data_IF_083318199396
#
_entry.id   IF_083318199396
#
_cell.length_a   1.000
_cell.length_b   1.000
_cell.length_c   1.000
_cell.angle_alpha   90.00
_cell.angle_beta   90.00
_cell.angle_gamma   90.00
#
_symmetry.space_group_name_H-M   'P 1'
#
loop_
_entity.id
_entity.type
_entity.pdbx_description
1 polymer ?
#
# COMPACT_ATOMS: atom_id res chain seq x y z
N UNK A 1 -13.90 -10.29 -1.82
CA UNK A 1 -13.55 -10.12 -3.32
C UNK A 1 -14.23 -11.01 -4.69
N UNK A 2 -15.10 -11.96 -4.49
CA UNK A 2 -16.07 -12.32 -4.90
C UNK A 2 -17.16 -11.58 -5.20
N UNK A 3 -17.33 -10.72 -4.93
CA UNK A 3 -18.52 -9.76 -5.43
C UNK A 3 -18.18 -8.54 -5.68
N UNK A 4 -17.47 -7.83 -5.04
CA UNK A 4 -16.99 -6.12 -5.66
C UNK A 4 -15.92 -5.96 -6.80
N UNK A 5 -15.20 -7.01 -7.18
CA UNK A 5 -14.04 -7.38 -8.05
C UNK A 5 -15.12 -6.95 -9.55
N UNK A 6 -15.85 -8.13 -9.42
CA UNK A 6 -16.98 -8.95 -10.41
C UNK A 6 -17.78 -7.24 -11.12
N UNK A 7 -18.65 -7.20 -9.31
CA UNK A 7 -19.14 -5.75 -9.69
C UNK A 7 -18.16 -3.90 -10.79
N UNK A 8 -17.29 -4.46 -10.12
CA UNK A 8 -16.35 -3.50 -10.85
C UNK A 8 -15.79 -3.72 -12.32
N UNK A 9 -15.78 -5.21 -12.60
CA UNK A 9 -15.43 -5.14 -13.85
C UNK A 9 -16.24 -5.22 -14.76
N UNK A 10 -17.28 -5.67 -14.54
CA UNK A 10 -18.86 -5.32 -15.51
C UNK A 10 -18.93 -3.96 -15.82
N UNK A 11 -18.53 -2.63 -14.95
CA UNK A 11 -18.60 -1.36 -14.97
C UNK A 11 -17.68 -0.51 -15.28
N UNK A 12 -16.42 -1.34 -15.40
CA UNK A 12 -14.86 -0.73 -16.37
C UNK A 12 -14.92 -1.26 -17.22
N UNK A 13 -15.22 0.35 -18.27
CA UNK A 13 -14.84 0.32 -20.06
C UNK A 13 -13.39 0.22 -19.62
N UNK A 14 -12.39 0.69 -19.36
CA UNK A 14 -10.77 0.77 -19.47
C UNK A 14 -10.14 0.28 -19.53
N UNK A 15 -10.51 -1.14 -19.58
CA UNK A 15 -9.85 -2.56 -19.66
C UNK A 15 -8.17 -2.19 -18.68
N UNK A 16 -8.36 -1.44 -17.50
CA UNK A 16 -7.22 -1.25 -16.38
C UNK A 16 -7.79 -1.79 -14.84
N UNK A 17 -7.02 -2.23 -14.41
CA UNK A 17 -7.43 -2.97 -13.36
C UNK A 17 -7.92 -1.72 -12.09
N UNK A 18 -8.25 -2.05 -11.03
CA UNK A 18 -8.55 -1.49 -9.99
C UNK A 18 -7.36 -0.82 -9.26
N UNK A 19 -7.54 0.56 -8.46
CA UNK A 19 -6.18 0.99 -7.58
C UNK A 19 -7.24 0.86 -6.15
N UNK A 20 -6.29 0.21 -5.29
CA UNK A 20 -6.99 0.58 -4.20
C UNK A 20 -6.33 1.84 -3.48
N UNK A 21 -7.29 2.58 -2.61
CA UNK A 21 -7.12 3.97 -2.19
C UNK A 21 -7.76 4.11 -0.87
N UNK A 22 -6.93 4.18 0.28
CA UNK A 22 -7.17 4.70 1.43
C UNK A 22 -6.13 5.60 2.49
N UNK A 23 -6.53 5.95 3.72
CA UNK A 23 -5.93 6.51 4.37
C UNK A 23 -6.08 6.07 5.66
N UNK A 24 -4.74 6.11 6.88
CA UNK A 24 -5.02 5.20 8.05
C UNK A 24 -5.47 3.91 8.38
N UNK A 25 -6.72 3.38 9.12
CA UNK A 25 -7.00 2.15 8.53
C UNK A 25 -7.50 1.59 7.15
N UNK A 26 -7.64 2.55 6.56
CA UNK A 26 -7.73 2.24 5.34
C UNK A 26 -6.81 2.11 4.25
N UNK A 27 -5.52 2.84 4.84
CA UNK A 27 -4.17 2.64 3.36
C UNK A 27 -4.06 0.86 4.13
N UNK A 28 -3.89 0.69 5.37
CA UNK A 28 -3.52 -0.59 5.46
C UNK A 28 -4.36 -1.50 4.44
N UNK A 29 -5.70 -1.48 4.61
CA UNK A 29 -6.25 -2.79 3.61
C UNK A 29 -5.95 -2.53 2.18
N UNK A 30 -6.09 -1.08 1.95
CA UNK A 30 -5.64 -1.03 0.57
C UNK A 30 -4.14 -1.84 -0.03
N UNK A 31 -3.07 -0.99 0.88
CA UNK A 31 -2.00 -1.92 0.66
C UNK A 31 -2.14 -3.65 0.68
N UNK A 32 -2.81 -4.49 1.94
CA UNK A 32 -3.49 -5.46 1.40
C UNK A 32 -3.40 -6.10 0.62
N UNK A 33 -4.84 -5.23 0.49
CA UNK A 33 -5.49 -6.09 -1.00
C UNK A 33 -4.43 -5.95 -2.79
N UNK A 34 -4.07 -4.58 -2.49
CA UNK A 34 -3.08 -4.70 -3.75
C UNK A 34 -1.40 -5.82 -4.10
N UNK A 35 -1.08 -5.93 -2.27
CA UNK A 35 0.21 -6.81 -2.09
C UNK A 35 -0.27 -8.31 -2.18
N UNK A 36 -1.20 -9.20 -1.83
CA UNK A 36 -2.42 -9.98 -1.88
C UNK A 36 -3.13 -10.79 -3.32
N UNK A 37 -3.38 -9.67 -3.51
CA UNK A 37 -3.75 -9.49 -5.00
C UNK A 37 -3.40 -9.01 -6.38
N UNK A 38 -2.30 -8.96 -6.46
CA UNK A 38 -1.42 -7.94 -8.05
C UNK A 38 -2.20 -8.17 -8.82
N UNK A 39 -2.39 -9.13 -9.25
CA UNK A 39 -3.42 -10.05 -10.41
C UNK A 39 -4.88 -9.25 -10.21
N UNK A 40 -5.12 -8.23 -9.77
CA UNK A 40 -6.96 -7.87 -9.20
C UNK A 40 -6.58 -6.58 -9.34
N UNK A 41 -5.36 -6.04 -8.93
CA UNK A 41 -5.03 -4.51 -8.63
C UNK A 41 -3.87 -4.25 -9.25
N UNK A 42 -4.25 -2.53 -9.99
CA UNK A 42 -3.16 -2.09 -10.75
C UNK A 42 -2.49 -1.31 -9.52
N UNK A 43 -2.86 -1.48 -8.12
CA UNK A 43 -1.58 -0.83 -7.24
C UNK A 43 -2.64 -0.39 -6.20
N UNK A 44 -1.99 0.45 -5.14
CA UNK A 44 -2.58 1.33 -4.55
C UNK A 44 -1.89 2.84 -3.77
N UNK A 45 -2.85 3.64 -3.33
CA UNK A 45 -2.44 4.92 -2.91
C UNK A 45 -2.68 4.89 -1.16
N UNK A 46 -2.03 4.17 -0.30
CA UNK A 46 -2.21 3.89 0.62
C UNK A 46 -1.11 5.05 1.66
N UNK A 47 -2.47 5.73 2.34
CA UNK A 47 -1.53 7.46 2.91
C UNK A 47 -1.72 7.33 4.39
N UNK A 48 -0.89 7.38 5.02
CA UNK A 48 -0.68 7.15 6.85
C UNK A 48 -1.13 5.88 7.01
N UNK A 49 -1.06 4.83 6.63
CA UNK A 49 -1.05 3.52 7.41
C UNK A 49 -0.41 2.47 8.17
N UNK A 50 -0.80 1.87 9.17
CA UNK A 50 -0.01 1.42 9.88
C UNK A 50 0.37 -0.57 9.18
N UNK A 51 1.35 -1.08 8.85
CA UNK A 51 1.00 -1.88 8.15
C UNK A 51 1.87 -3.58 8.86
N UNK A 52 2.00 -2.98 9.97
CA UNK A 52 2.01 -3.73 11.42
C UNK A 52 0.83 -4.91 11.73
N UNK A 53 -0.13 -5.48 11.92
CA UNK A 53 -1.11 -5.90 12.38
C UNK A 53 -0.23 -6.69 13.88
N UNK A 54 0.56 -7.06 14.33
CA UNK A 54 0.49 -7.19 15.75
C UNK A 54 0.24 -5.70 16.53
N UNK A 55 0.31 -4.73 16.17
CA UNK A 55 0.39 -3.36 16.69
C UNK A 55 -1.52 -3.85 16.96
N UNK A 56 -2.32 -4.07 16.36
CA UNK A 56 -3.48 -3.77 16.74
C UNK A 56 -4.16 -5.37 18.34
N UNK A 57 -3.10 -6.10 18.05
CA UNK A 57 -3.06 -7.57 18.74
C UNK A 57 -1.95 -7.44 19.97
N UNK A 58 -1.47 -6.54 20.34
CA UNK A 58 -0.39 -6.00 21.35
C UNK A 58 0.38 -7.59 21.72
N UNK A 59 1.22 -7.62 20.06
CA UNK A 59 1.95 -8.38 19.83
C UNK A 59 1.29 -9.91 19.70
N UNK A 60 0.21 -10.25 19.72
CA UNK A 60 -0.47 -11.91 19.16
C UNK A 60 -0.87 -11.85 17.50
N UNK A 61 -0.35 -13.00 17.52
CA UNK A 61 -0.52 -13.27 16.17
C UNK A 61 -1.06 -14.78 15.32
N UNK A 62 -1.68 -14.85 14.67
CA UNK A 62 -2.35 -15.96 14.25
C UNK A 62 -2.14 -16.15 12.72
N UNK A 63 -2.63 -17.03 12.05
CA UNK A 63 -2.74 -16.79 10.20
C UNK A 63 -3.66 -16.18 9.68
N UNK A 64 -4.30 -15.50 9.93
CA UNK A 64 -5.54 -14.67 9.64
C UNK A 64 -4.71 -13.18 10.40
N UNK A 65 -4.15 -12.55 11.01
CA UNK A 65 -3.36 -11.76 11.40
C UNK A 65 -2.18 -11.69 10.45
N UNK A 66 -1.69 -12.54 10.80
CA UNK A 66 -0.38 -12.79 9.77
C UNK A 66 -0.18 -12.70 8.12
N UNK A 67 -1.94 -13.21 7.51
CA UNK A 67 -2.03 -12.97 6.05
C UNK A 67 -2.52 -11.27 6.36
N UNK A 68 -2.73 -10.38 6.88
CA UNK A 68 -3.26 -9.34 6.73
C UNK A 68 -2.11 -8.16 7.32
N UNK A 69 -0.99 -8.71 7.27
CA UNK A 69 -0.30 -7.93 7.98
C UNK A 69 1.29 -7.54 7.15
N UNK A 70 1.37 -7.12 5.99
CA UNK A 70 2.35 -6.37 5.14
C UNK A 70 3.61 -6.76 5.46
N UNK A 71 4.29 -6.10 7.10
CA UNK A 71 5.43 -6.33 7.18
C UNK A 71 5.79 -7.69 7.54
N UNK A 72 4.78 -8.93 8.10
CA UNK A 72 5.41 -10.17 8.24
C UNK A 72 5.39 -11.14 6.72
N UNK A 73 4.05 -10.62 5.95
CA UNK A 73 4.15 -11.63 4.59
C UNK A 73 4.95 -11.41 4.18
N UNK A 74 5.26 -10.32 3.94
CA UNK A 74 6.52 -9.89 2.81
C UNK A 74 7.65 -10.08 3.12
N UNK A 75 8.38 -9.86 4.51
CA UNK A 75 9.41 -9.92 4.98
C UNK A 75 9.67 -11.77 4.55
N UNK A 76 8.57 -12.99 4.83
CA UNK A 76 9.05 -13.81 4.90
C UNK A 76 8.63 -14.90 3.52
N UNK A 77 8.35 -13.60 2.11
CA UNK A 77 7.56 -14.06 0.74
C UNK A 77 8.87 -14.42 0.14
N UNK A 78 9.38 -15.61 -0.53
CA UNK A 78 10.21 -15.67 -1.35
C UNK A 78 10.85 -14.65 -2.14
N UNK A 79 12.08 -14.53 -2.05
CA UNK A 79 13.09 -13.49 -2.88
C UNK A 79 12.78 -13.84 -4.71
N UNK A 80 12.39 -14.91 -5.00
CA UNK A 80 11.81 -15.34 -6.27
C UNK A 80 10.69 -15.29 -6.27
N UNK A 81 9.74 -14.91 -5.79
CA UNK A 81 8.39 -15.29 -5.57
C UNK A 81 7.97 -14.17 -6.84
N UNK A 82 6.80 -14.97 -7.78
CA UNK A 82 6.16 -14.94 -9.43
C UNK A 82 5.83 -12.78 -9.09
N UNK A 83 5.11 -13.28 -7.57
CA UNK A 83 4.50 -12.16 -7.36
C UNK A 83 5.48 -10.49 -7.80
N UNK A 84 6.66 -10.98 -7.08
CA UNK A 84 7.31 -9.50 -7.37
C UNK A 84 7.57 -8.76 -8.64
N UNK A 85 7.35 -9.73 -9.95
CA UNK A 85 7.49 -9.20 -11.10
C UNK A 85 6.01 -8.57 -11.36
N UNK A 86 5.08 -9.11 -10.75
CA UNK A 86 3.65 -8.22 -10.66
C UNK A 86 3.77 -6.81 -10.16
N UNK A 87 4.13 -6.48 -8.74
CA UNK A 87 4.37 -5.89 -8.48
C UNK A 87 5.23 -4.82 -8.90
N UNK A 88 6.10 -5.19 -9.72
CA UNK A 88 7.10 -4.03 -10.73
C UNK A 88 6.30 -3.64 -11.67
N UNK A 89 5.25 -3.80 -11.95
CA UNK A 89 4.46 -3.56 -12.96
C UNK A 89 3.06 -2.62 -12.60
N UNK A 90 3.17 -2.76 -10.83
CA UNK A 90 2.00 -2.07 -10.76
C UNK A 90 2.52 -0.49 -9.76
N UNK A 91 1.46 0.28 -9.71
CA UNK A 91 1.47 1.51 -9.34
C UNK A 91 1.60 1.63 -7.32
N UNK A 92 2.48 1.19 -7.05
CA UNK A 92 2.73 0.64 -5.38
C UNK A 92 2.82 2.05 -4.85
N UNK A 93 2.14 3.05 -4.33
CA UNK A 93 2.61 3.95 -3.69
C UNK A 93 1.47 3.98 -1.89
N UNK A 94 2.79 4.20 -0.83
CA UNK A 94 2.98 4.34 0.57
C UNK A 94 3.83 5.37 0.31
N UNK A 95 2.35 6.75 1.70
CA UNK A 95 2.89 7.90 1.81
C UNK A 95 2.40 7.89 3.44
N UNK A 96 3.16 8.74 3.54
CA UNK A 96 3.19 9.26 5.63
C UNK A 96 3.46 10.64 5.89
N UNK A 97 3.08 11.32 6.68
CA UNK A 97 3.27 12.40 6.95
C UNK A 97 4.60 12.34 8.28
N UNK A 98 5.23 13.20 8.79
CA UNK A 98 5.87 12.93 10.05
C UNK A 98 5.39 14.23 10.95
N UNK A 99 4.65 14.65 11.00
CA UNK A 99 3.83 15.31 12.17
C UNK A 99 2.90 14.14 13.15
N UNK A 100 1.86 15.19 13.65
CA UNK A 100 0.96 14.41 14.66
C UNK A 100 0.40 13.69 14.26
N UNK A 101 0.36 12.14 15.41
CA UNK A 101 0.10 10.65 15.15
C UNK A 101 0.20 10.07 13.78
N UNK A 102 1.54 10.19 13.46
CA UNK A 102 1.94 9.74 12.50
C UNK A 102 3.48 8.80 12.63
N UNK A 103 3.56 8.28 14.13
CA UNK A 103 5.02 8.13 14.45
C UNK A 103 4.88 6.00 14.50
N UNK A 104 3.73 5.56 14.48
CA UNK A 104 3.54 4.23 14.60
C UNK A 104 3.71 3.85 12.60
N UNK A 105 2.92 4.84 11.76
CA UNK A 105 2.86 4.68 10.03
C UNK A 105 4.62 5.06 9.96
N UNK A 106 4.95 5.61 10.24
CA UNK A 106 6.56 6.26 10.08
C UNK A 106 7.08 4.62 10.03
N UNK A 107 7.10 4.31 11.02
CA UNK A 107 8.03 3.09 11.43
C UNK A 107 8.15 1.56 10.79
N UNK A 108 6.03 1.94 10.62
CA UNK A 108 5.93 0.42 9.94
C UNK A 108 6.28 0.97 8.41
N UNK A 109 6.40 1.65 8.01
CA UNK A 109 7.24 2.32 6.46
C UNK A 109 7.92 2.19 6.24
N UNK A 110 9.41 2.46 7.15
CA UNK A 110 10.16 2.16 7.24
C UNK A 110 10.83 0.75 6.71
N UNK A 111 9.89 -0.27 7.85
CA UNK A 111 10.49 -1.56 7.66
C UNK A 111 9.62 -2.37 6.17
N UNK A 112 8.04 -1.77 5.79
CA UNK A 112 7.96 -1.63 3.96
C UNK A 112 9.26 -1.50 3.32
N UNK A 113 9.60 -0.31 3.72
CA UNK A 113 10.57 0.33 2.02
C UNK A 113 11.94 -0.80 2.34
N UNK A 114 12.47 -0.67 3.53
CA UNK A 114 13.56 -2.27 3.43
C UNK A 114 12.84 -3.52 3.05
N UNK A 115 11.96 -3.72 3.68
CA UNK A 115 11.10 -5.22 2.98
C UNK A 115 11.74 -5.24 1.16
N UNK A 116 11.21 -3.96 0.56
CA UNK A 116 10.55 -3.35 -0.89
C UNK A 116 12.12 -3.24 -1.16
N UNK A 117 12.88 -2.73 -0.74
CA UNK A 117 14.72 -2.75 -1.43
C UNK A 117 15.05 -4.00 -1.48
N UNK A 118 15.32 -5.17 -0.36
CA UNK A 118 15.87 -6.06 -0.26
C UNK A 118 15.09 -7.03 -0.74
N UNK A 119 14.08 -6.85 -1.69
CA UNK A 119 13.59 -8.02 -2.39
C UNK A 119 13.18 -7.46 -3.76
N UNK A 120 13.80 -6.27 -4.08
CA UNK A 120 13.74 -5.71 -5.69
C UNK A 120 12.43 -5.20 -5.98
N UNK A 121 11.44 -4.80 -4.93
CA UNK A 121 10.17 -4.73 -5.33
C UNK A 121 10.17 -2.82 -5.55
N UNK A 122 9.80 -1.78 -6.89
CA UNK A 122 9.47 -0.72 -7.00
C UNK A 122 8.64 -0.60 -6.42
N UNK A 123 8.20 0.04 -4.81
CA UNK A 123 7.25 0.62 -4.60
C UNK A 123 7.75 1.76 -4.23
N UNK A 124 6.79 2.88 -4.73
CA UNK A 124 7.00 4.44 -3.86
C UNK A 124 7.05 4.72 -2.36
N UNK A 125 7.61 4.49 -1.40
CA UNK A 125 7.64 4.96 -0.24
C UNK A 125 8.03 6.37 0.16
N UNK A 126 6.64 7.14 0.14
CA UNK A 126 6.86 8.60 0.48
C UNK A 126 6.89 9.71 1.91
N UNK A 127 7.76 10.00 2.34
CA UNK A 127 8.00 10.68 3.37
C UNK A 127 7.43 11.94 3.47
N UNK A 128 6.50 12.78 3.84
CA UNK A 128 6.34 14.03 4.02
C UNK A 128 6.67 14.78 5.08
N UNK A 129 6.67 16.16 4.97
CA UNK A 129 7.16 17.12 6.16
C UNK A 129 6.87 16.84 7.06
N UNK A 130 7.46 17.18 8.54
CA UNK A 130 7.39 17.58 9.84
C UNK A 130 5.87 17.92 10.05
N UNK A 131 5.69 18.84 9.13
CA UNK A 131 3.81 19.71 9.07
C UNK A 131 2.82 18.63 8.63
N UNK A 132 2.88 18.05 8.28
CA UNK A 132 1.71 16.41 8.16
C UNK A 132 1.29 15.96 8.87
N UNK A 133 0.61 16.00 9.04
CA UNK A 133 -0.38 15.35 10.37
C UNK A 133 -1.20 14.20 10.03
N UNK A 134 -1.61 13.10 10.70
CA UNK A 134 -2.50 12.24 10.19
C UNK A 134 -3.61 12.91 10.48
N UNK A 135 -4.41 13.40 9.09
CA UNK A 135 -5.45 14.02 9.17
C UNK A 135 -5.77 14.15 7.57
N UNK A 136 -7.62 14.47 7.24
CA UNK A 136 -8.30 14.71 6.39
C UNK A 136 -7.69 15.76 5.29
N UNK A 137 -7.07 16.82 5.88
CA UNK A 137 -6.70 18.04 5.34
C UNK A 137 -5.37 17.39 4.57
N UNK A 138 -4.23 16.84 4.96
CA UNK A 138 -3.16 16.04 4.16
C UNK A 138 -3.54 15.08 3.46
N UNK A 139 -4.57 14.60 3.96
CA UNK A 139 -4.91 13.34 3.00
C UNK A 139 -5.45 13.33 1.22
N UNK A 140 -6.25 14.93 1.68
CA UNK A 140 -6.91 15.48 0.30
C UNK A 140 -5.98 16.14 -0.56
N UNK A 141 -4.80 16.53 0.09
CA UNK A 141 -3.48 16.84 -0.60
C UNK A 141 -3.07 16.09 -1.37
N UNK A 142 -2.62 14.77 -0.55
CA UNK A 142 -1.94 13.58 -0.96
C UNK A 142 -2.44 13.02 -2.24
N UNK A 143 -3.42 12.59 -2.15
CA UNK A 143 -4.61 12.28 -2.86
C UNK A 143 -4.21 12.91 -4.51
N UNK A 144 -4.56 14.23 -4.24
CA UNK A 144 -4.31 15.16 -5.62
C UNK A 144 -3.00 14.97 -5.91
N UNK A 145 -2.03 14.85 -5.35
CA UNK A 145 -0.43 14.57 -5.62
C UNK A 145 -0.57 13.13 -6.55
N UNK A 146 -0.91 11.89 -6.22
CA UNK A 146 -0.73 10.88 -6.38
C UNK A 146 -1.72 10.34 -7.63
N UNK A 147 -2.82 10.56 -7.56
CA UNK A 147 -3.72 10.54 -8.23
C UNK A 147 -3.49 10.20 -9.74
N UNK A 148 -3.11 11.36 -10.24
CA UNK A 148 -3.00 12.03 -11.46
C UNK A 148 -1.25 11.22 -12.41
N UNK A 149 -0.33 10.85 -11.09
CA UNK A 149 1.06 9.82 -11.52
C UNK A 149 0.39 8.47 -11.78
N UNK A 150 -0.69 7.49 -10.98
CA UNK A 150 -1.38 6.71 -10.94
C UNK A 150 -2.13 6.62 -12.38
N UNK A 151 -2.88 7.20 -12.69
CA UNK A 151 -3.39 7.60 -14.26
C UNK A 151 -2.81 7.68 -15.31
N UNK A 152 -1.67 8.09 -15.37
CA UNK A 152 -0.46 8.43 -16.60
C UNK A 152 0.20 7.64 -16.42
N UNK A 153 0.84 6.44 -15.50
CA UNK A 153 1.42 5.48 -15.18
C UNK A 153 2.98 5.62 -14.80
N UNK A 154 2.64 7.09 -14.72
CA UNK A 154 4.42 7.69 -13.87
C UNK A 154 4.92 6.98 -12.73
N UNK A 155 3.60 6.67 -12.08
CA UNK A 155 3.79 5.92 -10.99
C UNK A 155 4.66 4.79 -11.15
N UNK A 156 4.60 3.52 -12.28
CA UNK A 156 4.95 2.33 -12.12
C UNK A 156 5.94 2.30 -12.09
N UNK A 157 6.70 1.14 -11.26
CA UNK A 157 8.15 0.61 -11.10
C UNK A 157 9.35 1.78 -10.76
N UNK A 158 8.50 3.25 -9.78
CA UNK A 158 8.97 4.58 -9.55
C UNK A 158 10.22 4.12 -8.25
N UNK A 159 11.38 4.56 -8.45
CA UNK A 159 12.49 3.58 -7.42
C UNK A 159 12.73 4.91 -6.57
#
# INVERSE_FOLDING_TARGET
MDEVIPFIAQRNTSGRLPIAVGCSLGAMHAGIVALRRPDLFGGCIAMSGIYDASYFTGGWMNSKWYDNSPCHFLQNMPSDHYYINMYNERSLIFCVGQGAWEQNGISTLLIMASIFQKKGIHAWCDFWGYDVSHDWDWWKKQIRYFLPKVLDGSAIGNK
#
